data_IF_910545074508
#
_entry.id   IF_910545074508
#
_cell.length_a   1.000
_cell.length_b   1.000
_cell.length_c   1.000
_cell.angle_alpha   90.00
_cell.angle_beta   90.00
_cell.angle_gamma   90.00
#
_symmetry.space_group_name_H-M   'P 1'
#
loop_
_entity.id
_entity.type
_entity.pdbx_description
1 polymer ?
#
# COMPACT_ATOMS: atom_id res chain seq x y z
N UNK A 1 -7.11 -35.65 -17.23
CA UNK A 1 -7.79 -35.42 -15.99
C UNK A 1 -6.78 -35.41 -14.83
N UNK A 2 -6.22 -34.29 -14.48
CA UNK A 2 -5.14 -34.12 -13.34
C UNK A 2 -5.38 -33.14 -12.04
N UNK A 3 -7.11 -34.02 -11.35
CA UNK A 3 -6.88 -32.70 -10.20
C UNK A 3 -5.72 -33.14 -9.36
N UNK A 4 -4.82 -31.29 -9.33
CA UNK A 4 -3.85 -31.18 -8.17
C UNK A 4 -4.89 -31.09 -6.83
N UNK A 5 -4.12 -31.86 -5.83
CA UNK A 5 -5.01 -31.92 -4.84
C UNK A 5 -4.20 -30.73 -3.84
N UNK A 6 -4.63 -29.68 -3.50
CA UNK A 6 -3.97 -29.19 -2.73
C UNK A 6 -3.71 -29.88 -1.09
N UNK A 7 -2.16 -30.08 -0.68
CA UNK A 7 -1.43 -30.49 0.35
C UNK A 7 -1.78 -29.96 1.94
N UNK A 8 -2.95 -30.91 2.69
CA UNK A 8 -3.26 -29.95 3.52
C UNK A 8 -1.78 -30.07 4.47
N UNK A 9 -1.15 -30.26 4.19
CA UNK A 9 0.29 -30.77 5.23
C UNK A 9 1.07 -29.36 5.54
N UNK A 10 0.92 -28.22 4.15
CA UNK A 10 1.01 -26.80 4.38
C UNK A 10 1.26 -26.19 5.61
N UNK A 11 0.09 -25.82 6.17
CA UNK A 11 -0.83 -25.54 7.20
C UNK A 11 0.28 -25.77 8.46
N UNK A 12 0.58 -27.42 8.75
CA UNK A 12 1.29 -27.64 10.09
C UNK A 12 2.82 -27.67 9.94
N UNK A 13 3.54 -27.46 9.08
CA UNK A 13 4.75 -26.91 8.94
C UNK A 13 5.36 -25.59 9.08
N UNK A 14 4.08 -24.87 8.66
CA UNK A 14 3.95 -23.67 8.86
C UNK A 14 3.55 -22.80 10.46
N UNK A 15 2.97 -23.90 11.08
CA UNK A 15 1.98 -23.74 12.44
C UNK A 15 3.89 -24.00 12.92
N UNK A 16 4.21 -25.36 13.13
CA UNK A 16 5.14 -25.70 13.39
C UNK A 16 6.30 -24.89 13.63
N UNK A 17 6.71 -24.32 12.36
CA UNK A 17 8.13 -23.50 12.52
C UNK A 17 7.96 -21.96 13.68
N UNK A 18 6.15 -21.44 13.40
CA UNK A 18 5.86 -20.38 14.26
C UNK A 18 5.76 -20.87 16.04
N UNK A 19 5.79 -22.22 16.38
CA UNK A 19 5.88 -22.60 17.85
C UNK A 19 7.02 -22.70 17.86
N UNK A 20 8.02 -22.91 17.19
CA UNK A 20 9.42 -23.20 17.33
C UNK A 20 10.20 -21.90 17.25
N UNK A 21 9.22 -20.92 16.65
CA UNK A 21 10.42 -19.33 16.96
C UNK A 21 9.86 -18.96 18.29
N UNK A 22 8.12 -19.26 18.68
CA UNK A 22 7.69 -18.22 19.75
C UNK A 22 8.50 -19.35 21.34
N UNK A 23 8.76 -20.81 20.69
CA UNK A 23 9.56 -20.66 22.25
C UNK A 23 11.03 -20.72 22.41
N UNK A 24 11.56 -19.78 21.70
CA UNK A 24 12.69 -19.05 21.72
C UNK A 24 13.03 -17.70 22.21
N UNK A 25 10.95 -17.41 22.63
CA UNK A 25 11.25 -16.46 23.04
C UNK A 25 10.93 -15.99 24.29
N UNK A 26 11.63 -14.86 25.25
CA UNK A 26 11.27 -14.70 27.00
C UNK A 26 9.75 -14.13 26.52
N UNK A 27 9.15 -14.66 27.98
CA UNK A 27 7.66 -14.38 28.38
C UNK A 27 6.88 -12.56 27.88
N UNK A 28 7.98 -11.66 27.95
CA UNK A 28 8.14 -10.37 27.60
C UNK A 28 7.89 -9.74 25.91
N UNK A 29 8.49 -10.74 25.40
CA UNK A 29 8.14 -10.82 24.12
C UNK A 29 7.24 -11.07 23.10
N UNK A 30 6.93 -12.21 23.99
CA UNK A 30 5.01 -12.99 23.66
C UNK A 30 4.34 -12.10 24.20
N UNK A 31 4.29 -11.64 25.26
CA UNK A 31 3.31 -10.14 25.84
C UNK A 31 2.57 -9.14 24.87
N UNK A 32 4.40 -8.88 24.00
CA UNK A 32 4.17 -7.85 23.00
C UNK A 32 3.85 -8.32 21.93
N UNK A 33 3.94 -10.09 21.22
CA UNK A 33 3.28 -10.31 19.95
C UNK A 33 1.17 -10.36 20.51
N UNK A 34 1.38 -11.24 21.45
CA UNK A 34 0.15 -10.79 21.85
C UNK A 34 -1.06 -9.84 21.97
N UNK A 35 -0.37 -8.86 22.00
CA UNK A 35 -1.19 -7.36 22.42
C UNK A 35 -1.47 -7.33 21.03
N UNK A 36 -0.70 -7.34 19.54
CA UNK A 36 -1.41 -7.31 18.83
C UNK A 36 -1.59 -8.59 18.16
N UNK A 37 -2.89 -9.31 18.37
CA UNK A 37 -3.22 -10.09 18.21
C UNK A 37 -3.58 -11.01 17.05
N UNK A 38 -4.05 -9.70 16.23
CA UNK A 38 -5.04 -9.66 15.06
C UNK A 38 -4.01 -10.07 14.39
N UNK A 39 -2.27 -9.64 14.25
CA UNK A 39 -1.53 -9.30 13.42
C UNK A 39 -1.04 -10.90 13.54
N UNK A 40 -0.63 -12.26 14.59
CA UNK A 40 -0.47 -13.33 14.61
C UNK A 40 -1.89 -13.90 13.97
N UNK A 41 -2.60 -13.88 13.44
CA UNK A 41 -3.52 -14.72 12.78
C UNK A 41 -3.26 -14.68 11.28
N UNK A 42 -3.00 -13.14 10.88
CA UNK A 42 -2.36 -12.58 9.72
C UNK A 42 -1.04 -13.12 9.20
N UNK A 43 -0.16 -13.46 9.85
CA UNK A 43 1.14 -14.08 10.09
C UNK A 43 0.75 -15.80 9.56
N UNK A 44 -0.03 -15.99 10.17
CA UNK A 44 -0.41 -17.65 10.18
C UNK A 44 -1.38 -18.03 8.92
N UNK A 45 -1.71 -17.08 8.00
CA UNK A 45 -2.36 -17.11 6.94
C UNK A 45 -1.60 -16.71 5.41
N UNK A 46 -0.05 -16.56 5.96
CA UNK A 46 0.85 -16.09 4.67
C UNK A 46 1.92 -17.36 4.35
N UNK A 47 1.90 -17.10 2.83
CA UNK A 47 2.81 -18.39 2.03
C UNK A 47 4.57 -18.14 2.96
N UNK A 48 4.75 -17.30 3.08
CA UNK A 48 6.10 -17.27 4.02
C UNK A 48 5.95 -16.11 5.59
N UNK A 49 6.25 -16.63 6.45
CA UNK A 49 6.02 -16.32 7.78
C UNK A 49 7.46 -15.57 7.49
N UNK A 50 7.44 -14.61 7.78
CA UNK A 50 8.76 -13.74 8.12
C UNK A 50 9.17 -13.93 9.67
N UNK A 51 10.75 -14.16 9.97
CA UNK A 51 11.02 -14.33 10.99
C UNK A 51 10.36 -13.69 12.29
N UNK A 52 10.16 -14.60 13.32
CA UNK A 52 9.90 -14.04 14.37
C UNK A 52 10.32 -12.51 15.08
N UNK A 53 11.80 -12.85 15.21
CA UNK A 53 12.90 -12.24 15.25
C UNK A 53 13.16 -10.93 14.73
N UNK A 54 12.84 -10.81 13.25
CA UNK A 54 12.89 -9.45 12.36
C UNK A 54 12.23 -8.77 12.62
N UNK A 55 10.10 -9.67 13.29
CA UNK A 55 9.08 -8.88 13.34
C UNK A 55 9.23 -8.41 14.92
N UNK A 56 10.01 -9.04 15.93
CA UNK A 56 10.01 -8.17 17.11
C UNK A 56 11.04 -7.42 16.92
N UNK A 57 12.13 -7.26 16.62
CA UNK A 57 13.36 -5.95 16.73
C UNK A 57 12.46 -5.36 15.55
N UNK A 58 11.58 -5.10 14.68
CA UNK A 58 10.71 -4.40 13.89
C UNK A 58 9.48 -3.81 15.38
N UNK A 59 8.91 -4.72 16.10
CA UNK A 59 8.48 -4.03 17.01
C UNK A 59 9.01 -3.17 18.26
N UNK A 60 10.43 -3.23 18.37
CA UNK A 60 10.87 -2.98 19.31
C UNK A 60 11.30 -1.13 18.96
N UNK A 61 11.64 -1.36 17.77
CA UNK A 61 11.99 -0.07 16.81
C UNK A 61 10.93 0.84 16.18
N UNK A 62 9.56 0.21 15.90
CA UNK A 62 8.78 0.74 15.39
C UNK A 62 7.32 1.28 16.06
N UNK A 63 7.24 2.58 15.91
CA UNK A 63 6.00 3.01 16.45
C UNK A 63 4.56 2.59 15.98
N UNK A 64 4.84 2.42 14.61
CA UNK A 64 3.62 1.47 13.65
C UNK A 64 4.51 0.00 12.33
N UNK A 65 3.64 -0.79 12.51
CA UNK A 65 3.87 -2.15 11.34
C UNK A 65 3.32 -1.61 10.17
N UNK A 66 3.33 -1.34 9.21
CA UNK A 66 2.50 -1.38 8.23
C UNK A 66 3.00 -3.10 7.27
N UNK A 67 1.54 -3.68 7.35
CA UNK A 67 1.94 -4.91 6.13
C UNK A 67 1.71 -4.80 4.75
N UNK A 68 2.76 -4.59 4.63
CA UNK A 68 2.47 -4.19 2.83
C UNK A 68 2.34 -5.61 1.90
N UNK A 69 2.12 -6.37 2.16
CA UNK A 69 1.85 -7.99 1.66
C UNK A 69 0.23 -8.69 1.93
N UNK A 70 0.04 -7.73 2.90
CA UNK A 70 -1.68 -7.39 2.73
C UNK A 70 -2.49 -7.35 1.98
N UNK A 71 -3.67 -8.15 1.67
CA UNK A 71 -4.45 -8.17 0.29
C UNK A 71 -4.86 -6.58 0.65
N UNK A 72 -4.72 -5.68 -0.06
CA UNK A 72 -4.82 -3.96 0.07
C UNK A 72 -6.45 -3.96 0.29
N UNK A 73 -7.15 -2.79 0.70
CA UNK A 73 -8.38 -2.84 0.83
C UNK A 73 -9.21 -2.50 -0.54
N UNK A 74 -9.64 -3.28 -0.65
CA UNK A 74 -10.57 -2.75 -2.00
C UNK A 74 -11.50 -1.48 -1.70
N UNK A 75 -11.35 -0.69 -2.53
CA UNK A 75 -12.21 0.77 -2.34
C UNK A 75 -13.48 0.74 -2.94
N UNK A 76 -14.63 1.19 -1.92
CA UNK A 76 -15.76 0.93 -2.39
C UNK A 76 -16.43 1.54 -3.25
N UNK A 77 -16.23 1.61 -4.72
CA UNK A 77 -15.81 1.98 -5.81
C UNK A 77 -17.72 2.68 -6.12
N UNK A 78 -18.81 2.41 -5.42
CA UNK A 78 -20.29 3.49 -5.51
C UNK A 78 -20.83 3.60 -6.37
N UNK A 79 -20.65 2.65 -8.07
CA UNK A 79 -21.22 2.60 -9.20
C UNK A 79 -21.95 1.36 -9.02
N UNK A 80 -22.58 0.62 -8.34
CA UNK A 80 -23.28 -0.41 -8.22
C UNK A 80 -23.01 -1.46 -8.75
N UNK A 81 -21.90 -1.31 -9.38
CA UNK A 81 -20.67 -2.34 -9.83
C UNK A 81 -20.00 -3.43 -8.81
N UNK A 82 -19.57 -4.35 -8.70
CA UNK A 82 -18.88 -4.93 -7.22
C UNK A 82 -17.50 -4.35 -7.15
N UNK A 83 -17.22 -4.41 -6.16
CA UNK A 83 -16.18 -3.75 -5.48
C UNK A 83 -15.06 -4.02 -6.24
N UNK A 84 -13.70 -2.75 -7.00
CA UNK A 84 -12.82 -3.28 -7.94
C UNK A 84 -11.82 -4.31 -7.44
N UNK A 85 -11.33 -4.83 -8.20
CA UNK A 85 -10.62 -5.85 -7.91
C UNK A 85 -9.14 -5.27 -8.05
N UNK A 86 -8.14 -6.01 -7.24
CA UNK A 86 -6.86 -5.70 -7.12
C UNK A 86 -6.27 -6.84 -8.90
N UNK A 87 -5.43 -5.44 -9.52
CA UNK A 87 -4.74 -6.15 -10.60
C UNK A 87 -3.44 -6.41 -10.45
N UNK A 88 -3.11 -5.34 -9.84
CA UNK A 88 -1.42 -5.80 -9.00
C UNK A 88 -1.21 -4.90 -7.82
N UNK A 89 -0.14 -5.74 -7.13
CA UNK A 89 0.05 -5.21 -5.87
C UNK A 89 1.33 -5.93 -5.66
N UNK A 90 1.92 -4.72 -5.54
CA UNK A 90 3.59 -4.99 -4.53
C UNK A 90 3.67 -5.19 -3.36
N UNK A 91 3.50 -6.60 -3.55
CA UNK A 91 4.27 -7.38 -1.97
C UNK A 91 5.66 -7.64 -1.50
N UNK A 92 6.20 -7.27 -2.47
CA UNK A 92 7.86 -7.22 -1.97
C UNK A 92 8.27 -6.29 -0.90
N UNK A 93 7.84 -5.53 -0.59
CA UNK A 93 8.48 -4.77 0.91
C UNK A 93 7.67 -5.45 1.96
N UNK A 94 7.33 -6.34 1.98
CA UNK A 94 6.72 -7.10 3.13
C UNK A 94 6.43 -6.34 4.64
N UNK A 95 6.81 -6.53 5.88
CA UNK A 95 6.41 -5.54 7.02
C UNK A 95 7.30 -4.38 6.59
N UNK A 96 6.81 -3.33 6.73
CA UNK A 96 8.09 -1.84 6.77
C UNK A 96 7.46 -1.22 7.87
N UNK A 97 8.59 -1.28 8.79
CA UNK A 97 8.72 -0.06 10.03
C UNK A 97 8.31 1.28 9.30
N UNK A 98 7.25 1.72 10.29
CA UNK A 98 7.20 3.11 9.63
C UNK A 98 8.19 4.23 10.39
N UNK A 99 9.39 3.97 9.91
CA UNK A 99 9.96 5.78 10.00
C UNK A 99 9.59 6.38 9.06
N UNK A 100 8.87 7.25 9.50
CA UNK A 100 8.53 8.67 8.50
C UNK A 100 9.60 9.38 7.93
N UNK A 101 10.75 8.99 8.62
CA UNK A 101 12.91 9.13 8.06
C UNK A 101 12.79 8.40 7.12
N UNK A 102 12.46 7.63 6.48
CA UNK A 102 12.76 6.46 5.33
C UNK A 102 11.50 6.70 3.85
N UNK A 103 10.83 7.37 4.31
CA UNK A 103 9.49 7.66 3.89
C UNK A 103 9.74 9.35 2.43
N UNK A 104 10.42 8.81 1.69
CA UNK A 104 10.86 9.79 0.22
C UNK A 104 9.16 10.73 -0.10
N UNK A 105 9.20 11.90 -0.56
CA UNK A 105 8.31 12.28 -1.22
C UNK A 105 8.88 12.23 -2.57
N UNK A 106 8.84 11.56 -3.48
CA UNK A 106 9.80 11.55 -4.78
C UNK A 106 8.75 12.57 -6.01
N UNK A 107 9.59 13.87 -6.64
CA UNK A 107 9.30 14.39 -7.17
C UNK A 107 10.67 14.63 -8.42
N UNK A 108 10.08 14.99 -9.90
CA UNK A 108 10.92 14.75 -10.86
C UNK A 108 11.44 15.86 -10.56
N UNK A 109 13.28 16.11 -11.51
CA UNK A 109 13.50 17.25 -11.69
C UNK A 109 12.62 18.31 -12.31
N UNK A 110 11.88 17.97 -12.94
CA UNK A 110 11.08 18.75 -14.32
C UNK A 110 10.13 19.37 -13.24
N UNK A 111 9.50 18.55 -12.44
CA UNK A 111 8.40 18.66 -10.95
C UNK A 111 9.23 20.16 -10.41
N UNK A 112 10.52 19.77 -10.07
CA UNK A 112 11.22 20.77 -9.10
C UNK A 112 11.32 22.16 -9.90
N UNK A 113 11.16 22.20 -11.00
CA UNK A 113 11.55 23.32 -12.02
C UNK A 113 10.24 23.95 -12.46
N UNK A 114 8.98 23.19 -11.80
CA UNK A 114 7.44 23.60 -12.10
C UNK A 114 6.89 23.49 -13.35
N UNK A 115 7.80 22.22 -13.79
CA UNK A 115 6.72 21.52 -14.78
C UNK A 115 5.63 20.73 -14.38
N UNK A 116 4.71 21.06 -15.56
CA UNK A 116 3.85 19.93 -14.75
C UNK A 116 4.10 18.83 -15.32
N UNK A 117 3.26 17.41 -15.02
CA UNK A 117 3.86 16.19 -14.83
C UNK A 117 2.74 15.40 -15.01
N UNK A 118 2.00 14.49 -15.87
CA UNK A 118 0.99 13.51 -15.96
C UNK A 118 1.55 12.21 -14.85
N UNK A 119 0.42 11.70 -13.75
CA UNK A 119 0.66 10.67 -13.30
C UNK A 119 1.38 9.47 -14.00
N UNK A 120 1.01 9.26 -15.74
CA UNK A 120 1.48 7.84 -16.24
C UNK A 120 3.17 8.13 -16.26
N UNK A 121 3.41 9.72 -16.36
CA UNK A 121 4.84 9.85 -17.01
C UNK A 121 5.11 9.76 -15.64
N UNK A 122 5.06 10.36 -14.34
CA UNK A 122 5.65 10.02 -13.16
C UNK A 122 5.66 8.10 -12.88
N UNK A 123 4.51 7.73 -13.02
CA UNK A 123 4.75 6.26 -12.93
C UNK A 123 5.85 5.50 -13.67
N UNK A 124 6.38 5.84 -14.60
CA UNK A 124 7.51 5.55 -16.16
C UNK A 124 8.20 6.01 -15.32
N UNK A 125 8.84 6.92 -14.71
CA UNK A 125 10.02 7.59 -13.82
C UNK A 125 10.44 6.74 -12.74
N UNK A 126 9.14 6.16 -11.56
CA UNK A 126 9.44 5.37 -10.50
C UNK A 126 9.32 4.12 -11.29
N UNK A 127 9.62 3.69 -11.98
CA UNK A 127 9.37 2.15 -12.28
C UNK A 127 10.69 1.77 -11.89
N UNK A 128 10.12 0.28 -11.16
CA UNK A 128 11.29 -0.76 -10.33
C UNK A 128 12.19 -0.16 -9.81
N UNK A 129 11.52 1.23 -8.61
CA UNK A 129 11.66 1.85 -7.90
C UNK A 129 10.67 1.40 -6.59
N UNK A 130 10.62 1.24 -5.46
CA UNK A 130 9.93 1.06 -4.28
C UNK A 130 9.04 1.97 -3.90
N UNK A 131 7.90 2.13 -4.58
CA UNK A 131 6.97 2.89 -4.59
C UNK A 131 5.84 2.24 -3.13
N UNK A 132 5.25 3.22 -2.44
CA UNK A 132 4.42 2.87 -1.71
C UNK A 132 3.01 1.94 -1.81
N UNK A 133 2.38 1.23 -1.65
CA UNK A 133 1.25 0.41 -2.32
C UNK A 133 0.15 0.70 -1.30
N UNK A 134 -1.17 0.81 -1.38
CA UNK A 134 -2.33 1.20 -0.71
C UNK A 134 -2.57 1.17 0.31
N UNK A 135 -2.01 -0.11 1.05
CA UNK A 135 -1.98 -0.52 2.39
C UNK A 135 -1.15 0.69 3.76
N UNK A 136 0.10 1.70 3.03
CA UNK A 136 0.36 2.42 3.39
C UNK A 136 -1.22 4.10 4.05
N UNK A 137 -1.46 3.64 2.31
CA UNK A 137 -2.57 4.91 2.49
C UNK A 137 -3.68 4.66 3.08
N UNK A 138 -4.39 2.93 3.64
CA UNK A 138 -5.57 2.76 4.11
C UNK A 138 -4.96 3.25 5.78
N UNK A 139 -3.02 2.98 6.40
CA UNK A 139 -3.25 3.33 7.45
C UNK A 139 -2.80 4.50 7.54
N UNK A 140 -2.43 5.76 6.85
CA UNK A 140 -2.34 7.46 6.86
C UNK A 140 -3.83 7.71 7.48
N UNK A 141 -5.14 7.14 6.33
CA UNK A 141 -6.29 7.50 6.51
C UNK A 141 -7.24 7.59 8.26
N UNK A 142 -6.36 6.15 8.37
CA UNK A 142 -6.95 5.56 9.95
C UNK A 142 -6.07 6.31 10.72
N UNK A 143 -4.69 6.94 10.62
CA UNK A 143 -4.17 7.63 11.48
C UNK A 143 -3.76 8.61 11.06
N UNK A 144 -4.46 9.91 10.77
CA UNK A 144 -4.12 11.08 10.20
C UNK A 144 -2.63 12.04 10.72
N UNK A 145 -2.18 11.79 11.96
CA UNK A 145 -1.94 12.45 12.88
C UNK A 145 0.09 12.06 12.83
N UNK A 146 -0.08 10.42 11.59
CA UNK A 146 0.91 9.89 11.87
C UNK A 146 1.73 10.46 10.12
N UNK A 147 0.55 11.49 9.23
CA UNK A 147 0.71 11.83 8.01
C UNK A 147 2.09 12.57 8.31
N UNK A 148 3.68 13.06 7.18
CA UNK A 148 4.44 13.90 7.77
C UNK A 148 3.57 15.10 6.48
N UNK A 149 4.24 16.32 7.36
CA UNK A 149 3.68 17.47 7.15
C UNK A 149 3.94 18.06 5.66
N UNK A 150 5.04 17.33 5.41
CA UNK A 150 5.88 17.44 4.13
C UNK A 150 4.83 16.96 2.80
N UNK A 151 3.74 16.86 2.96
CA UNK A 151 2.95 15.75 2.15
C UNK A 151 2.06 17.30 1.80
N UNK A 152 2.05 18.12 2.87
CA UNK A 152 0.49 19.10 2.46
C UNK A 152 1.04 19.76 1.10
N UNK A 153 0.52 19.71 0.70
CA UNK A 153 -0.16 20.45 -0.68
C UNK A 153 0.32 19.57 -1.91
N UNK A 154 0.44 18.42 -2.00
CA UNK A 154 0.97 17.80 -2.80
C UNK A 154 -0.49 16.66 -3.07
N UNK A 155 -0.77 16.30 -4.10
CA UNK A 155 -1.54 14.91 -4.82
C UNK A 155 -0.49 13.59 -4.46
N UNK A 156 -0.70 13.19 -3.40
CA UNK A 156 0.12 11.94 -2.99
C UNK A 156 -0.43 10.22 -3.70
N UNK A 157 0.08 9.55 -4.66
CA UNK A 157 0.03 8.66 -5.55
C UNK A 157 0.61 7.11 -5.15
N UNK A 158 -0.30 6.22 -4.63
CA UNK A 158 0.33 4.88 -3.99
C UNK A 158 0.48 3.92 -5.17
N UNK A 159 1.56 3.93 -6.16
CA UNK A 159 1.43 3.26 -7.08
C UNK A 159 1.95 1.62 -6.83
N UNK A 160 2.32 1.28 -5.93
CA UNK A 160 2.55 -0.15 -5.38
C UNK A 160 1.24 -0.85 -5.66
N UNK A 161 -0.12 -0.31 -5.59
CA UNK A 161 -0.75 -0.91 -6.15
C UNK A 161 -2.04 -0.32 -7.13
N UNK A 162 -2.23 -1.35 -8.36
CA UNK A 162 -3.17 -1.06 -9.10
C UNK A 162 -4.62 -1.54 -8.96
N UNK A 163 -5.84 -1.30 -9.27
CA UNK A 163 -7.39 -1.57 -8.96
C UNK A 163 -7.53 -1.55 -10.70
N UNK A 164 -9.06 -2.23 -10.47
CA UNK A 164 -9.60 -1.75 -11.45
C UNK A 164 -10.95 -1.92 -11.22
N UNK A 165 -12.28 -1.19 -11.82
CA UNK A 165 -13.28 -0.50 -12.12
C UNK A 165 -14.43 -1.72 -11.56
N UNK A 166 -13.79 -2.66 -12.51
CA UNK A 166 -14.76 -4.26 -12.66
C UNK A 166 -13.99 -5.71 -12.54
N UNK A 167 -14.86 -6.31 -12.56
CA UNK A 167 -14.43 -8.11 -12.41
C UNK A 167 -13.02 -7.76 -14.16
N UNK A 168 -11.88 -8.16 -13.28
CA UNK A 168 -10.35 -8.23 -14.58
C UNK A 168 -11.16 -8.62 -15.57
N UNK A 169 -12.55 -9.45 -16.32
CA UNK A 169 -12.83 -10.42 -17.43
C UNK A 169 -13.17 -9.21 -18.06
N UNK A 170 -13.90 -8.00 -17.76
CA UNK A 170 -14.65 -7.33 -18.19
C UNK A 170 -13.80 -6.47 -19.42
N UNK A 171 -13.77 -6.62 -20.52
CA UNK A 171 -12.95 -6.12 -21.27
C UNK A 171 -13.05 -3.79 -21.38
N UNK A 172 -14.37 -3.63 -20.70
CA UNK A 172 -14.59 -2.51 -20.36
C UNK A 172 -14.09 -1.80 -18.74
N UNK A 173 -13.00 -3.06 -18.16
CA UNK A 173 -12.82 -2.85 -16.93
C UNK A 173 -11.36 -1.79 -16.98
N UNK A 174 -11.71 -0.81 -16.03
CA UNK A 174 -10.64 0.19 -16.04
C UNK A 174 -9.80 0.33 -15.29
N UNK A 175 -8.81 0.28 -15.29
CA UNK A 175 -7.80 0.42 -14.13
C UNK A 175 -7.59 2.18 -13.42
N UNK A 176 -7.28 1.96 -12.15
CA UNK A 176 -7.03 2.83 -11.73
C UNK A 176 -6.52 2.68 -10.00
N UNK A 177 -5.75 3.94 -10.08
CA UNK A 177 -4.50 3.87 -8.52
C UNK A 177 -5.37 4.71 -7.12
N UNK A 178 -5.04 4.55 -6.20
CA UNK A 178 -5.51 5.64 -5.32
C UNK A 178 -4.33 6.48 -4.94
N UNK A 179 -4.99 7.40 -4.47
CA UNK A 179 -3.94 9.09 -3.81
C UNK A 179 -4.73 9.61 -2.92
N UNK A 180 -3.67 10.48 -2.20
CA UNK A 180 -4.15 11.02 -0.85
C UNK A 180 -4.02 12.31 -1.18
N UNK A 181 -4.78 13.68 -0.58
CA UNK A 181 -4.49 14.60 -0.57
C UNK A 181 -5.30 15.78 0.08
N UNK A 182 -4.89 17.04 0.64
CA UNK A 182 -5.05 17.58 1.71
C UNK A 182 -5.98 18.69 0.90
N UNK A 183 -7.24 18.94 1.43
CA UNK A 183 -8.20 20.21 1.49
C UNK A 183 -8.31 20.75 2.86
N UNK A 184 -9.52 20.88 3.60
CA UNK A 184 -8.99 21.13 4.81
C UNK A 184 -8.50 20.02 5.82
N UNK A 185 -9.00 19.01 5.15
CA UNK A 185 -8.51 17.79 6.04
C UNK A 185 -8.14 16.65 5.02
N UNK A 186 -7.34 15.42 5.35
CA UNK A 186 -6.93 14.58 4.45
C UNK A 186 -8.26 13.49 4.27
N UNK A 187 -8.31 13.40 2.52
CA UNK A 187 -8.75 12.53 2.12
C UNK A 187 -8.29 11.89 0.98
N UNK A 188 -9.24 10.57 0.70
CA UNK A 188 -8.83 9.86 -0.56
C UNK A 188 -9.53 10.03 -1.34
N UNK A 189 -8.80 9.61 -3.07
CA UNK A 189 -9.00 9.42 -4.26
C UNK A 189 -8.89 8.50 -4.75
N UNK A 190 -9.08 8.35 -6.00
CA UNK A 190 -9.00 7.65 -7.16
C UNK A 190 -8.33 8.62 -8.35
N UNK A 191 -7.45 8.02 -9.29
CA UNK A 191 -7.23 8.28 -10.46
C UNK A 191 -6.99 7.84 -11.24
N UNK A 192 -8.30 7.46 -12.92
CA UNK A 192 -8.04 5.84 -13.67
C UNK A 192 -6.77 6.23 -14.11
N UNK A 193 -6.44 4.88 -14.70
CA UNK A 193 -5.39 4.65 -15.67
C UNK A 193 -5.94 4.50 -16.72
N UNK A 194 -5.80 5.29 -17.89
CA UNK A 194 -5.95 5.09 -19.17
C UNK A 194 -4.86 5.72 -19.71
N UNK A 195 -4.42 4.39 -20.37
CA UNK A 195 -3.27 4.50 -21.70
C UNK A 195 -3.36 5.75 -22.47
N UNK A 196 -3.93 6.85 -22.25
CA UNK A 196 -4.31 8.04 -23.18
C UNK A 196 -5.10 9.01 -22.19
N UNK A 197 -5.69 9.36 -21.34
CA UNK A 197 -6.06 10.15 -20.27
C UNK A 197 -5.11 11.50 -21.20
N UNK A 198 -5.75 12.10 -21.40
CA UNK A 198 -6.01 13.77 -21.71
C UNK A 198 -6.42 13.96 -20.55
N UNK A 199 -5.19 15.07 -19.37
CA UNK A 199 -5.19 15.56 -18.37
C UNK A 199 -5.83 14.82 -17.38
N UNK A 200 -5.28 15.25 -15.74
CA UNK A 200 -6.00 16.18 -15.00
C UNK A 200 -6.18 17.46 -15.75
N UNK A 201 -7.31 16.86 -16.36
CA UNK A 201 -8.20 18.40 -17.15
C UNK A 201 -9.52 18.17 -15.74
N UNK A 202 -8.95 17.70 -14.98
CA UNK A 202 -10.10 18.11 -13.96
C UNK A 202 -9.77 19.24 -12.75
N UNK A 203 -8.57 19.88 -12.98
CA UNK A 203 -8.32 21.04 -12.25
C UNK A 203 -9.06 22.30 -12.62
N UNK A 204 -9.53 22.43 -13.52
CA UNK A 204 -10.32 23.15 -13.93
C UNK A 204 -11.58 22.94 -13.57
N UNK A 205 -12.51 21.81 -13.32
CA UNK A 205 -14.02 21.81 -13.14
C UNK A 205 -13.97 21.77 -11.68
N UNK A 206 -13.11 21.68 -10.50
CA UNK A 206 -13.16 21.87 -9.03
C UNK A 206 -12.36 23.11 -8.50
N UNK A 207 -12.00 24.33 -9.14
CA UNK A 207 -11.56 25.27 -8.70
C UNK A 207 -10.63 24.83 -7.92
N UNK A 208 -9.83 23.66 -8.31
CA UNK A 208 -8.52 23.72 -7.52
C UNK A 208 -7.52 24.13 -8.73
N UNK A 209 -6.16 25.32 -8.23
CA UNK A 209 -4.70 25.23 -9.06
C UNK A 209 -4.21 24.16 -9.21
N UNK A 210 -3.21 23.94 -10.18
CA UNK A 210 -2.66 22.91 -10.49
C UNK A 210 -1.89 22.04 -9.03
N UNK A 211 -2.45 21.41 -8.71
CA UNK A 211 -1.51 20.95 -7.44
C UNK A 211 -0.44 19.63 -8.22
N UNK A 212 0.60 19.85 -7.15
CA UNK A 212 1.96 19.01 -7.51
C UNK A 212 1.23 17.73 -7.27
N UNK A 213 1.56 17.07 -7.81
CA UNK A 213 1.58 15.32 -8.19
C UNK A 213 2.32 14.36 -7.80
N UNK A 214 3.05 13.90 -6.66
CA UNK A 214 4.22 13.49 -6.30
C UNK A 214 3.73 11.91 -6.09
N UNK A 215 4.96 10.98 -6.06
CA UNK A 215 5.17 9.85 -5.39
C UNK A 215 5.35 9.58 -4.32
N UNK A 216 5.16 8.49 -3.53
CA UNK A 216 6.13 8.03 -2.07
C UNK A 216 6.90 7.26 -2.54
N UNK A 217 8.04 6.59 -1.80
CA UNK A 217 9.33 5.88 -2.34
C UNK A 217 9.60 5.66 -0.61
N UNK A 218 9.79 4.50 -0.31
CA UNK A 218 10.84 4.14 0.18
C UNK A 218 12.49 4.35 0.09
N UNK A 219 13.14 4.47 0.50
CA UNK A 219 14.75 5.26 0.73
C UNK A 219 15.49 3.47 1.33
#
# INVERSE_FOLDING_TARGET
>A
MASGGQDPHGSFAEARELCDQLSHLGGAAIGRALQRGDYLQDLLGRKTIPSLRSYLEAMDRASHIIDCAARPTSPNIGLGFGGGGVVSHDDSMGLVDLNLSKVGLYRSKEQQEGYYMKGSELHQLIKGQKALNANFLDFYLANPHEIPTELGGFEVYFWGTIYCSRNYDDRRSEKFIRRMFQETDWHSGRTWWTEGTHGIEDGRAAGFGPKDVAAILLS
#
